data_IF_714892268836
#
_entry.id   IF_714892268836
#
_cell.length_a   1.000
_cell.length_b   1.000
_cell.length_c   1.000
_cell.angle_alpha   90.00
_cell.angle_beta   90.00
_cell.angle_gamma   90.00
#
_symmetry.space_group_name_H-M   'P 1'
#
loop_
_entity.id
_entity.type
_entity.pdbx_description
1 polymer ?
#
# COMPACT_ATOMS: atom_id res chain seq x y z
N UNK A 1 -5.46 -25.02 13.02
CA UNK A 1 -6.61 -24.47 14.24
C UNK A 1 -6.55 -23.09 14.66
N UNK A 2 -5.04 -22.60 14.51
CA UNK A 2 -4.94 -20.96 14.96
C UNK A 2 -5.47 -19.91 13.75
N UNK A 3 -5.55 -20.54 12.74
CA UNK A 3 -6.16 -19.67 11.67
C UNK A 3 -7.27 -19.07 12.10
N UNK A 4 -8.45 -20.15 12.68
CA UNK A 4 -9.78 -19.62 12.94
C UNK A 4 -9.46 -18.98 13.82
N UNK A 5 -8.85 -18.89 14.89
CA UNK A 5 -8.45 -17.78 16.10
C UNK A 5 -8.09 -16.39 16.26
N UNK A 6 -7.19 -16.61 14.91
CA UNK A 6 -6.91 -15.18 14.57
C UNK A 6 -7.37 -14.41 13.99
N UNK A 7 -8.75 -14.90 12.82
CA UNK A 7 -10.02 -14.45 12.39
C UNK A 7 -11.10 -13.69 13.29
N UNK A 8 -11.27 -14.69 14.34
CA UNK A 8 -12.22 -14.61 15.25
C UNK A 8 -11.66 -12.99 16.35
N UNK A 9 -10.39 -13.15 16.74
CA UNK A 9 -9.80 -12.09 17.42
C UNK A 9 -10.20 -10.69 16.75
N UNK A 10 -9.82 -10.59 15.49
CA UNK A 10 -9.68 -9.52 14.73
C UNK A 10 -11.31 -9.01 14.54
N UNK A 11 -12.42 -10.03 14.34
CA UNK A 11 -13.41 -9.69 14.66
C UNK A 11 -13.89 -8.82 15.53
N UNK A 12 -13.60 -10.16 16.33
CA UNK A 12 -14.55 -9.92 17.66
C UNK A 12 -13.72 -8.48 18.99
N UNK A 13 -12.52 -8.45 18.14
CA UNK A 13 -12.29 -7.19 18.42
C UNK A 13 -12.89 -5.39 17.69
N UNK A 14 -12.87 -5.68 16.74
CA UNK A 14 -13.91 -4.65 16.19
C UNK A 14 -15.25 -4.40 16.29
N UNK A 15 -15.80 -5.77 16.84
CA UNK A 15 -17.27 -5.54 17.33
C UNK A 15 -17.12 -5.12 18.92
N UNK A 16 -16.23 -5.37 19.77
CA UNK A 16 -15.29 -4.58 21.25
C UNK A 16 -15.51 -3.15 20.92
N UNK A 17 -14.35 -2.85 20.41
CA UNK A 17 -14.07 -1.34 20.34
C UNK A 17 -15.54 -0.57 19.49
N UNK A 18 -15.84 -1.56 19.19
CA UNK A 18 -17.60 -0.43 18.20
C UNK A 18 -18.86 -1.08 19.60
N UNK A 19 -18.70 -1.52 20.27
CA UNK A 19 -18.88 -1.81 21.80
C UNK A 19 -18.51 -0.40 22.84
N UNK A 20 -17.44 -0.79 23.05
CA UNK A 20 -16.88 0.40 23.64
C UNK A 20 -16.84 1.74 23.34
N UNK A 21 -17.24 2.16 22.09
CA UNK A 21 -17.58 3.21 21.57
C UNK A 21 -19.40 3.66 21.90
N UNK A 22 -20.00 2.90 21.98
CA UNK A 22 -21.49 2.39 22.01
C UNK A 22 -21.74 2.94 23.83
N UNK A 23 -20.79 1.78 24.24
CA UNK A 23 -20.53 1.86 25.93
C UNK A 23 -20.46 3.64 26.11
N UNK A 24 -19.27 4.03 25.79
CA UNK A 24 -19.07 5.54 26.05
C UNK A 24 -19.79 6.18 25.67
N UNK A 25 -20.74 6.27 24.64
CA UNK A 25 -21.69 7.23 24.02
C UNK A 25 -22.68 7.12 25.02
N UNK A 26 -22.96 5.87 25.43
CA UNK A 26 -24.03 5.47 26.86
C UNK A 26 -24.02 6.03 27.97
N UNK A 27 -22.65 6.38 28.79
CA UNK A 27 -22.61 6.56 29.88
C UNK A 27 -21.90 8.08 29.70
N UNK A 28 -21.52 8.68 28.76
CA UNK A 28 -20.35 9.81 29.11
C UNK A 28 -21.94 11.13 28.53
N UNK A 29 -22.31 11.77 29.32
CA UNK A 29 -23.21 13.06 28.73
C UNK A 29 -22.62 14.14 27.84
N UNK A 30 -20.93 14.32 27.38
CA UNK A 30 -19.96 14.59 27.02
C UNK A 30 -19.80 14.83 25.81
N UNK A 31 -21.03 15.25 24.79
CA UNK A 31 -20.83 15.58 23.55
C UNK A 31 -19.59 16.17 22.78
N UNK A 32 -18.62 16.73 23.43
CA UNK A 32 -17.56 17.48 23.09
C UNK A 32 -16.75 15.71 23.12
N UNK A 33 -16.48 14.73 23.85
CA UNK A 33 -15.65 13.99 24.02
C UNK A 33 -15.82 12.95 22.90
N UNK A 34 -17.25 12.52 22.69
CA UNK A 34 -17.98 11.91 22.08
C UNK A 34 -17.34 12.32 20.49
N UNK A 35 -17.63 13.62 20.28
CA UNK A 35 -17.42 14.27 18.59
C UNK A 35 -15.67 13.90 18.04
N UNK A 36 -14.84 14.39 19.39
CA UNK A 36 -13.69 13.92 19.37
C UNK A 36 -13.22 12.84 18.88
N UNK A 37 -13.50 11.61 19.50
CA UNK A 37 -13.39 10.37 19.35
C UNK A 37 -13.77 9.51 18.37
N UNK A 38 -14.96 10.09 17.77
CA UNK A 38 -15.41 10.08 16.09
C UNK A 38 -14.77 10.20 15.37
N UNK A 39 -13.92 11.68 15.37
CA UNK A 39 -13.18 11.81 14.59
C UNK A 39 -11.75 11.05 14.13
N UNK A 40 -11.55 11.04 15.31
CA UNK A 40 -10.05 10.22 15.70
C UNK A 40 -10.64 9.03 14.56
N UNK A 41 -11.85 8.04 14.92
CA UNK A 41 -11.74 6.88 14.64
C UNK A 41 -12.26 6.99 12.92
N UNK A 42 -12.63 8.24 12.48
CA UNK A 42 -13.00 8.02 10.74
C UNK A 42 -11.25 8.39 10.26
N UNK A 43 -10.47 9.47 10.81
CA UNK A 43 -9.10 9.29 10.56
C UNK A 43 -8.64 8.34 10.43
N UNK A 44 -8.37 7.38 11.02
CA UNK A 44 -7.56 6.29 11.51
C UNK A 44 -8.56 5.42 10.14
N UNK A 45 -10.06 5.29 9.84
CA UNK A 45 -10.38 4.65 8.82
C UNK A 45 -10.16 4.80 7.49
N UNK A 46 -9.75 6.19 7.55
CA UNK A 46 -9.44 6.66 6.20
C UNK A 46 -7.42 6.42 5.86
N UNK A 47 -7.10 6.47 7.10
CA UNK A 47 -5.41 6.51 6.71
C UNK A 47 -5.73 4.69 6.51
N UNK A 48 -6.23 3.76 6.95
CA UNK A 48 -6.33 2.73 6.83
C UNK A 48 -6.65 2.17 5.47
N UNK A 49 -7.59 2.52 4.46
CA UNK A 49 -8.00 2.33 3.62
C UNK A 49 -6.78 2.80 2.72
N UNK A 50 -6.37 4.26 2.81
CA UNK A 50 -5.59 5.02 1.61
C UNK A 50 -4.09 3.58 2.04
N UNK A 51 -3.86 3.34 3.13
CA UNK A 51 -2.35 2.08 3.51
C UNK A 51 -2.50 0.98 2.60
N UNK A 52 -4.10 0.33 2.80
CA UNK A 52 -4.47 -0.96 1.97
C UNK A 52 -4.57 -0.71 0.44
N UNK A 53 -5.14 0.37 -0.14
CA UNK A 53 -5.71 0.83 -1.39
C UNK A 53 -4.05 1.10 -1.92
N UNK A 54 -3.03 1.22 -1.36
CA UNK A 54 -1.67 1.93 -1.48
C UNK A 54 -0.45 0.39 -2.03
N UNK A 55 -1.28 -0.33 -1.06
CA UNK A 55 -0.58 -2.20 -1.14
C UNK A 55 -1.99 -2.49 -2.59
N UNK A 56 -2.91 -2.44 -2.72
CA UNK A 56 -3.45 -2.62 -4.03
C UNK A 56 -3.27 -2.40 -5.15
N UNK A 57 -2.92 -1.17 -5.83
CA UNK A 57 -1.67 -0.13 -6.61
C UNK A 57 -1.00 -1.14 -7.32
N UNK A 58 -0.70 -2.29 -6.77
CA UNK A 58 0.21 -3.74 -7.40
C UNK A 58 -0.08 -4.05 -8.08
N UNK A 59 0.19 -4.34 -9.08
CA UNK A 59 -0.07 -5.05 -10.63
C UNK A 59 -1.17 -6.62 -10.34
N UNK A 60 -0.25 -7.28 -8.99
CA UNK A 60 -0.90 -8.29 -8.67
C UNK A 60 -2.26 -8.39 -8.22
N UNK A 61 -2.67 -7.76 -7.21
CA UNK A 61 -3.54 -7.49 -5.94
C UNK A 61 -4.87 -6.44 -7.02
N UNK A 62 -4.99 -5.70 -8.03
CA UNK A 62 -5.96 -5.43 -8.23
C UNK A 62 -7.55 -5.56 -8.44
N UNK A 63 -7.61 -6.66 -8.70
CA UNK A 63 -8.64 -7.06 -8.43
C UNK A 63 -9.34 -8.00 -6.66
N UNK A 64 -8.09 -7.91 -6.19
CA UNK A 64 -8.66 -7.75 -4.42
C UNK A 64 -9.88 -6.91 -3.73
N UNK A 65 -10.49 -7.21 -3.08
CA UNK A 65 -11.58 -6.63 -2.04
C UNK A 65 -10.42 -5.78 -0.98
N UNK A 66 -10.94 -5.23 -0.87
CA UNK A 66 -9.91 -4.34 0.34
C UNK A 66 -9.84 -5.08 1.97
N UNK A 67 -11.23 -5.63 1.85
CA UNK A 67 -11.13 -6.40 3.38
C UNK A 67 -10.48 -8.02 3.44
N UNK A 68 -10.63 -8.41 1.61
CA UNK A 68 -9.42 -9.71 1.86
C UNK A 68 -7.70 -9.62 1.91
N UNK A 69 -7.38 -8.56 1.80
CA UNK A 69 -6.31 -7.64 1.98
C UNK A 69 -5.76 -7.42 3.27
N UNK A 70 -6.64 -6.82 3.84
CA UNK A 70 -6.38 -6.51 5.44
C UNK A 70 -6.44 -7.89 6.45
N UNK A 71 -7.74 -9.02 6.04
CA UNK A 71 -8.05 -9.70 6.90
C UNK A 71 -7.29 -11.13 6.26
N UNK A 72 -7.15 -11.62 5.08
CA UNK A 72 -6.50 -12.41 5.16
C UNK A 72 -5.23 -12.65 4.46
N UNK A 73 -4.71 -11.71 4.05
CA UNK A 73 -3.19 -11.21 3.20
C UNK A 73 -2.64 -10.81 4.59
N UNK A 74 -2.38 -9.50 4.98
CA UNK A 74 -1.66 -8.71 6.01
C UNK A 74 -1.09 -9.60 6.83
N UNK A 75 -1.92 -10.36 8.06
CA UNK A 75 -1.46 -11.06 8.71
C UNK A 75 -0.03 -12.27 8.93
N UNK A 76 -0.68 -12.33 7.25
CA UNK A 76 0.87 -13.58 6.96
C UNK A 76 1.48 -12.49 6.84
N UNK A 77 1.52 -11.91 5.84
CA UNK A 77 2.37 -10.91 4.58
C UNK A 77 3.43 -10.62 5.56
N UNK A 78 3.44 -10.16 6.69
CA UNK A 78 3.98 -9.73 7.96
C UNK A 78 4.77 -10.19 8.46
N UNK A 79 4.75 -11.53 8.41
CA UNK A 79 5.48 -12.56 9.19
C UNK A 79 6.53 -13.52 7.77
N UNK A 80 5.84 -13.18 6.77
CA UNK A 80 6.48 -13.89 5.76
C UNK A 80 7.73 -12.40 5.15
N UNK A 81 7.70 -11.65 5.42
CA UNK A 81 8.31 -10.57 4.98
C UNK A 81 9.61 -9.98 6.18
N UNK A 82 9.47 -10.94 7.18
CA UNK A 82 10.30 -10.40 8.63
C UNK A 82 10.83 -12.28 8.90
N UNK A 83 11.84 -12.94 8.27
CA UNK A 83 12.38 -13.91 8.56
C UNK A 83 13.02 -13.89 10.01
N UNK A 84 13.79 -14.51 10.44
CA UNK A 84 14.85 -14.75 10.92
C UNK A 84 15.94 -14.35 10.25
N UNK A 85 16.81 -13.49 10.09
CA UNK A 85 17.87 -12.81 9.00
C UNK A 85 18.39 -12.10 9.81
N UNK A 86 20.18 -12.74 9.70
CA UNK A 86 20.79 -11.85 10.26
C UNK A 86 21.98 -11.12 9.12
N UNK A 87 21.91 -9.62 9.41
CA UNK A 87 23.07 -8.96 8.33
C UNK A 87 24.05 -9.23 8.37
N UNK A 88 24.35 -10.02 7.16
CA UNK A 88 26.18 -10.12 6.78
C UNK A 88 26.07 -9.44 5.56
N UNK A 89 27.64 -9.34 4.95
CA UNK A 89 28.21 -8.70 4.21
C UNK A 89 27.33 -9.69 3.08
N UNK A 90 26.72 -9.04 1.68
CA UNK A 90 26.12 -10.07 0.84
C UNK A 90 26.95 -11.15 0.40
N UNK A 91 28.31 -10.77 0.17
CA UNK A 91 29.25 -11.05 -0.49
C UNK A 91 29.45 -12.62 0.41
N UNK A 92 29.24 -12.60 1.86
CA UNK A 92 29.15 -13.56 2.39
C UNK A 92 27.76 -14.37 2.64
N UNK A 93 26.67 -14.27 2.14
CA UNK A 93 25.38 -15.17 1.98
C UNK A 93 25.92 -16.78 1.51
N UNK A 94 25.44 -17.65 1.99
CA UNK A 94 24.94 -18.42 1.59
C UNK A 94 24.13 -18.71 0.10
N UNK A 95 24.28 -19.64 -0.71
CA UNK A 95 23.10 -19.87 -1.50
C UNK A 95 21.72 -19.24 -0.98
N UNK A 96 21.48 -20.04 -0.31
CA UNK A 96 20.24 -20.46 0.73
C UNK A 96 19.57 -19.06 1.52
N UNK A 97 20.67 -17.90 2.32
CA UNK A 97 20.29 -16.90 2.45
C UNK A 97 20.12 -16.14 1.87
N UNK A 98 20.32 -16.43 0.32
CA UNK A 98 20.60 -15.45 -1.23
C UNK A 98 18.89 -15.54 -1.79
N UNK A 99 18.89 -16.92 -1.40
CA UNK A 99 17.23 -17.04 -1.90
C UNK A 99 16.20 -16.92 -1.69
N UNK A 100 16.62 -16.88 0.12
CA UNK A 100 15.68 -16.20 0.98
C UNK A 100 15.24 -14.70 0.84
N UNK A 101 16.99 -13.91 0.87
CA UNK A 101 16.48 -12.63 0.36
C UNK A 101 15.84 -12.44 -1.14
N UNK A 102 15.92 -12.69 -2.42
CA UNK A 102 15.40 -12.47 -2.95
C UNK A 102 14.02 -13.14 -3.24
N UNK A 103 13.52 -13.61 -2.26
CA UNK A 103 11.71 -14.10 -2.31
C UNK A 103 11.51 -13.34 -1.66
N UNK A 104 12.22 -12.48 -0.72
CA UNK A 104 11.61 -11.65 0.55
C UNK A 104 11.20 -10.21 -0.50
N UNK A 105 12.20 -9.87 -1.13
CA UNK A 105 12.31 -8.93 -2.21
C UNK A 105 11.27 -9.03 -3.80
N UNK A 106 11.13 -9.96 -4.09
CA UNK A 106 10.06 -10.77 -4.96
C UNK A 106 8.68 -10.45 -4.17
N UNK A 107 8.30 -10.47 -2.90
CA UNK A 107 7.48 -10.75 -2.63
C UNK A 107 7.21 -9.27 -1.89
N UNK A 108 7.82 -8.56 -1.58
CA UNK A 108 7.40 -7.14 -0.62
C UNK A 108 7.01 -6.08 -2.18
N UNK A 109 7.96 -6.84 -3.26
CA UNK A 109 7.13 -5.93 -4.85
C UNK A 109 6.25 -6.18 -5.10
N UNK A 110 5.94 -7.25 -5.45
CA UNK A 110 4.52 -7.77 -5.32
C UNK A 110 3.44 -7.07 -4.90
N UNK A 111 3.16 -7.15 -3.62
CA UNK A 111 3.11 -6.38 -2.38
C UNK A 111 2.53 -4.82 -2.46
N UNK A 112 3.50 -4.09 -3.29
CA UNK A 112 4.12 -2.69 -3.18
C UNK A 112 4.69 -2.46 -1.86
N UNK A 113 5.13 -3.07 -1.22
CA UNK A 113 5.86 -2.81 -0.02
C UNK A 113 7.26 -2.32 -0.19
N UNK A 114 7.96 -1.59 0.76
CA UNK A 114 9.74 -1.30 0.69
C UNK A 114 9.24 -1.09 2.25
N UNK A 115 11.08 -0.61 2.49
CA UNK A 115 11.14 -0.01 3.97
C UNK A 115 11.42 1.43 3.51
N UNK A 116 11.37 2.29 4.45
CA UNK A 116 12.17 3.80 3.88
C UNK A 116 12.57 4.11 5.54
N UNK A 117 13.37 5.01 5.48
CA UNK A 117 14.51 5.61 6.30
C UNK A 117 13.52 6.96 7.43
N UNK A 118 13.59 6.87 8.47
CA UNK A 118 12.73 7.86 9.14
C UNK A 118 13.44 8.17 10.48
N UNK A 119 13.98 9.24 10.85
CA UNK A 119 14.34 9.94 11.73
C UNK A 119 14.07 9.76 12.66
N UNK A 120 14.17 9.52 13.74
CA UNK A 120 13.43 9.17 14.96
C UNK A 120 14.67 9.82 16.00
N UNK A 121 14.75 10.43 16.96
CA UNK A 121 15.75 11.48 18.19
C UNK A 121 16.90 10.79 18.04
N UNK A 122 17.41 11.32 16.51
CA UNK A 122 19.09 11.14 16.39
C UNK A 122 19.41 9.53 15.08
N UNK A 123 18.39 8.64 15.72
CA UNK A 123 18.85 7.53 15.16
C UNK A 123 17.94 7.70 14.14
N UNK A 124 18.56 6.27 12.81
CA UNK A 124 17.43 6.17 11.49
C UNK A 124 17.23 5.12 11.76
N UNK A 125 15.98 4.86 11.89
CA UNK A 125 14.94 3.45 11.67
C UNK A 125 14.08 3.29 10.42
N UNK A 126 13.94 1.97 9.75
CA UNK A 126 13.73 1.85 8.66
C UNK A 126 12.00 1.10 9.02
N UNK A 127 11.01 1.99 8.53
CA UNK A 127 10.00 1.20 8.57
C UNK A 127 9.03 1.08 7.44
N UNK A 128 8.18 0.51 7.42
CA UNK A 128 7.28 -0.12 6.25
C UNK A 128 6.66 1.35 5.42
N UNK A 129 6.54 1.30 4.61
CA UNK A 129 5.99 1.83 3.55
C UNK A 129 5.21 0.96 2.93
N UNK A 130 3.63 0.98 2.36
CA UNK A 130 2.69 1.67 3.40
C UNK A 130 3.20 0.99 4.55
N UNK A 131 2.57 2.07 5.54
CA UNK A 131 2.97 2.16 7.13
C UNK A 131 1.95 0.63 7.85
N UNK A 132 1.89 -0.78 6.91
CA UNK A 132 1.48 -1.78 7.38
C UNK A 132 1.04 -1.92 8.77
N UNK A 133 2.04 -1.82 9.46
CA UNK A 133 2.49 -1.95 11.04
C UNK A 133 1.29 -1.33 11.68
N UNK A 134 0.89 -0.40 11.12
CA UNK A 134 -0.25 0.67 11.87
C UNK A 134 -1.68 -0.53 12.05
N UNK A 135 -1.84 -1.30 11.34
CA UNK A 135 -2.86 -2.07 10.67
C UNK A 135 -3.04 -3.82 11.49
N UNK A 136 -1.58 -4.10 11.56
CA UNK A 136 -1.86 -5.30 12.50
C UNK A 136 -0.93 -5.24 13.74
N UNK A 137 -0.74 -3.78 15.03
CA UNK A 137 -0.17 -3.86 15.33
C UNK A 137 -1.34 -3.03 16.22
N UNK A 138 -2.09 -3.66 17.47
CA UNK A 138 -2.75 -2.92 17.92
C UNK A 138 -2.26 -2.47 19.75
N UNK A 139 -1.96 -1.25 19.86
CA UNK A 139 -1.86 -0.38 20.77
C UNK A 139 -2.53 -0.45 22.12
N UNK A 140 -3.08 -1.50 22.38
CA UNK A 140 -3.69 -1.21 23.35
C UNK A 140 -3.60 -2.44 24.65
N UNK A 141 -2.98 -3.25 24.26
CA UNK A 141 -2.60 -4.30 24.74
C UNK A 141 -1.24 -4.67 25.26
N UNK A 142 -0.31 -3.48 26.10
CA UNK A 142 1.10 -3.16 26.32
C UNK A 142 1.25 -4.67 27.25
N UNK A 143 0.59 -5.40 27.96
CA UNK A 143 0.87 -6.65 28.62
C UNK A 143 0.33 -8.27 28.44
N UNK A 144 0.01 -8.22 27.04
CA UNK A 144 -0.44 -9.35 26.44
C UNK A 144 1.20 -9.36 24.99
N UNK A 145 1.88 -8.63 24.92
CA UNK A 145 2.50 -8.06 23.51
C UNK A 145 4.05 -8.41 23.44
N UNK A 146 4.52 -8.96 24.81
CA UNK A 146 5.95 -8.65 25.44
C UNK A 146 6.72 -9.49 24.52
N UNK A 147 6.03 -10.78 24.32
CA UNK A 147 6.54 -12.02 23.56
C UNK A 147 6.48 -12.04 22.38
N UNK A 148 5.88 -11.16 21.54
CA UNK A 148 5.41 -10.69 19.85
C UNK A 148 6.30 -9.74 19.83
N UNK A 149 7.78 -10.15 19.35
CA UNK A 149 8.68 -9.44 19.04
C UNK A 149 8.65 -9.04 17.59
N UNK A 150 7.57 -8.24 16.44
CA UNK A 150 7.30 -7.84 16.09
C UNK A 150 8.36 -7.37 15.08
N UNK A 151 9.53 -7.04 15.50
CA UNK A 151 10.99 -6.74 14.89
C UNK A 151 11.85 -7.52 15.15
N UNK A 152 11.79 -8.39 14.48
CA UNK A 152 12.53 -9.56 14.07
C UNK A 152 13.45 -9.54 13.85
N UNK A 153 13.76 -8.73 12.29
CA UNK A 153 14.56 -8.03 11.68
C UNK A 153 14.91 -6.94 12.14
N UNK A 154 16.66 -6.92 12.07
CA UNK A 154 17.47 -5.90 12.54
C UNK A 154 17.58 -4.61 11.32
N UNK A 155 17.77 -3.31 11.34
CA UNK A 155 17.68 -2.22 11.20
C UNK A 155 18.40 -2.22 9.78
N UNK A 156 19.64 -3.01 9.94
CA UNK A 156 20.51 -2.96 8.69
C UNK A 156 19.82 -4.26 7.53
N UNK A 157 19.47 -5.10 8.35
CA UNK A 157 18.71 -6.33 7.11
C UNK A 157 17.17 -5.37 6.16
N UNK A 158 16.86 -4.17 7.07
CA UNK A 158 16.22 -3.64 6.42
C UNK A 158 15.94 -2.45 5.40
N UNK A 159 17.38 -2.11 5.70
CA UNK A 159 17.78 -1.37 4.72
C UNK A 159 18.51 -1.52 3.64
N UNK A 160 18.86 -2.91 3.66
CA UNK A 160 19.80 -3.81 2.52
C UNK A 160 18.18 -4.01 1.94
N UNK A 161 17.30 -5.36 1.97
CA UNK A 161 16.33 -4.90 1.67
C UNK A 161 15.90 -3.60 0.86
N UNK A 162 15.72 -2.62 1.17
CA UNK A 162 15.22 -0.93 0.83
C UNK A 162 16.16 -0.73 -0.12
N UNK A 163 17.17 -0.87 -0.26
CA UNK A 163 18.02 -0.73 -1.31
C UNK A 163 18.04 -1.99 -2.16
N UNK A 164 18.10 -3.19 -2.11
CA UNK A 164 17.89 -4.22 -3.77
C UNK A 164 16.80 -3.98 -4.37
N UNK A 165 15.42 -3.21 -3.32
CA UNK A 165 13.82 -3.53 -4.27
C UNK A 165 14.19 -2.22 -5.01
N UNK A 166 14.71 -1.24 -4.31
CA UNK A 166 15.22 -0.30 -5.16
C UNK A 166 16.07 -0.20 -6.86
N UNK A 167 17.14 -0.99 -6.62
CA UNK A 167 18.04 -1.56 -7.41
C UNK A 167 17.11 -2.24 -8.37
N UNK A 168 16.61 -3.15 -7.98
CA UNK A 168 15.76 -4.20 -9.11
C UNK A 168 14.94 -3.19 -9.25
N UNK A 169 13.93 -1.78 -8.92
CA UNK A 169 13.10 -0.67 -10.03
C UNK A 169 14.28 -0.58 -10.99
N UNK A 170 15.09 -0.05 -10.90
CA UNK A 170 16.23 0.77 -11.68
C UNK A 170 16.27 0.00 -13.21
N UNK A 171 16.29 -1.62 -12.25
CA UNK A 171 16.29 -2.74 -13.46
C UNK A 171 15.73 -3.13 -14.11
N UNK A 172 14.35 -3.09 -14.28
CA UNK A 172 13.39 -3.48 -14.67
C UNK A 172 12.75 -1.73 -15.71
N UNK A 173 13.27 -0.83 -15.21
CA UNK A 173 12.99 -0.05 -16.57
C UNK A 173 13.57 0.36 -17.22
N UNK A 174 15.30 -0.24 -17.14
CA UNK A 174 16.35 0.01 -18.21
C UNK A 174 15.78 -1.27 -19.23
N UNK A 175 15.48 -2.36 -18.44
CA UNK A 175 15.04 -3.50 -19.44
C UNK A 175 13.65 -3.01 -20.24
N UNK A 176 12.82 -2.88 -19.55
CA UNK A 176 11.55 -2.10 -20.38
C UNK A 176 11.91 -0.83 -21.61
N UNK A 177 12.82 0.03 -20.94
CA UNK A 177 13.63 0.96 -22.14
C UNK A 177 14.59 0.19 -22.96
N UNK A 178 15.25 -0.67 -23.07
CA UNK A 178 16.35 -1.47 -23.89
C UNK A 178 14.93 -2.69 -24.85
N UNK A 179 13.96 -2.76 -24.15
CA UNK A 179 13.13 -3.54 -25.01
C UNK A 179 12.33 -2.59 -26.25
N UNK A 180 12.20 -1.31 -25.72
CA UNK A 180 11.30 -0.31 -26.64
C UNK A 180 12.69 -0.15 -27.67
N UNK A 181 14.07 0.39 -27.46
CA UNK A 181 15.20 0.49 -28.06
C UNK A 181 15.50 -0.30 -28.98
N UNK A 182 15.16 -1.87 -28.65
CA UNK A 182 15.78 -2.89 -29.61
C UNK A 182 14.62 -3.14 -30.78
N UNK A 183 13.29 -2.82 -30.61
CA UNK A 183 12.21 -2.62 -31.25
C UNK A 183 12.32 -1.06 -32.68
N UNK A 184 13.50 -0.50 -32.89
CA UNK A 184 12.78 0.35 -33.57
C UNK A 184 13.76 0.03 -34.31
N UNK A 185 13.33 -0.42 -35.49
CA UNK A 185 13.67 -0.61 -36.71
C UNK A 185 14.15 0.86 -37.38
N UNK A 186 15.61 0.96 -38.18
CA UNK A 186 15.76 2.31 -38.70
C UNK A 186 14.91 3.05 -40.10
N UNK A 187 14.18 3.95 -39.63
CA UNK A 187 14.05 4.91 -41.26
C UNK A 187 12.86 4.41 -41.82
N UNK A 188 11.71 5.39 -41.47
CA UNK A 188 11.24 6.73 -42.24
C UNK A 188 9.36 6.89 -42.09
N UNK A 189 9.34 8.29 -41.97
CA UNK A 189 8.18 8.92 -41.59
C UNK A 189 7.19 7.60 -42.68
N UNK A 190 6.26 6.88 -42.03
CA UNK A 190 5.14 6.97 -42.52
C UNK A 190 3.88 6.41 -41.60
N UNK A 191 3.10 7.39 -41.82
CA UNK A 191 1.76 6.91 -41.06
C UNK A 191 1.58 5.58 -39.79
N UNK A 192 1.39 5.51 -39.00
CA UNK A 192 0.94 4.82 -37.75
C UNK A 192 -0.30 4.24 -38.16
N UNK A 193 -0.40 3.23 -38.78
CA UNK A 193 -1.32 2.00 -38.47
C UNK A 193 -1.32 1.64 -37.09
N UNK A 194 -2.29 1.88 -36.70
CA UNK A 194 -2.95 0.98 -35.32
C UNK A 194 -3.64 0.15 -35.77
N UNK A 195 -3.35 -1.19 -35.32
CA UNK A 195 -4.46 -2.23 -35.64
C UNK A 195 -5.64 -1.93 -34.77
N UNK A 196 -7.05 -2.70 -35.03
CA UNK A 196 -8.04 -3.11 -34.75
C UNK A 196 -8.33 -2.97 -32.94
N UNK A 197 -8.69 -1.63 -32.76
CA UNK A 197 -9.29 -1.14 -31.47
C UNK A 197 -10.65 -0.70 -31.98
N UNK A 198 -12.14 -1.36 -30.98
CA UNK A 198 -12.88 -0.84 -32.04
C UNK A 198 -13.63 0.20 -31.51
N UNK A 199 -14.25 0.93 -32.46
CA UNK A 199 -14.58 2.38 -32.82
C UNK A 199 -13.58 3.27 -32.00
N UNK A 200 -12.76 3.26 -33.21
CA UNK A 200 -11.64 4.65 -33.01
C UNK A 200 -11.93 6.26 -32.21
N UNK A 201 -12.19 6.56 -31.31
CA UNK A 201 -12.30 8.18 -30.53
C UNK A 201 -11.23 8.97 -31.88
N UNK A 202 -11.94 9.65 -32.69
CA UNK A 202 -10.95 10.54 -33.29
C UNK A 202 -11.35 11.90 -32.51
N UNK A 203 -9.94 12.07 -32.29
CA UNK A 203 -10.09 13.80 -31.27
C UNK A 203 -9.48 14.41 -32.62
N UNK A 204 -10.66 15.63 -33.28
CA UNK A 204 -10.30 16.63 -34.04
C UNK A 204 -9.55 17.77 -33.52
N UNK A 205 -8.09 17.94 -33.90
CA UNK A 205 -7.25 18.89 -33.55
C UNK A 205 -8.05 20.46 -33.66
N UNK A 206 -8.33 21.52 -33.25
CA UNK A 206 -8.96 22.63 -33.00
C UNK A 206 -8.16 23.57 -32.89
N UNK A 207 -7.37 24.19 -34.18
CA UNK A 207 -5.93 25.23 -34.04
C UNK A 207 -6.18 26.15 -33.42
N UNK A 208 -7.30 26.36 -32.57
CA UNK A 208 -7.22 27.62 -31.44
C UNK A 208 -7.68 27.08 -30.27
N UNK A 209 -8.03 28.11 -29.34
CA UNK A 209 -8.61 27.83 -28.18
C UNK A 209 -9.79 28.86 -28.28
N UNK A 210 -11.14 29.29 -28.12
CA UNK A 210 -11.94 29.77 -27.82
C UNK A 210 -12.48 29.96 -26.73
N UNK A 211 -12.68 31.31 -25.99
CA UNK A 211 -13.45 31.15 -25.13
C UNK A 211 -15.19 31.86 -24.99
N UNK A 212 -16.04 30.84 -24.31
CA UNK A 212 -17.37 30.91 -24.09
C UNK A 212 -17.97 32.15 -23.65
N UNK A 213 -19.09 32.98 -23.91
CA UNK A 213 -19.28 34.34 -23.57
C UNK A 213 -19.91 33.57 -22.04
N UNK A 214 -20.04 34.49 -21.19
CA UNK A 214 -21.01 34.35 -19.44
C UNK A 214 -22.46 33.92 -20.28
N UNK A 215 -23.34 33.60 -19.54
CA UNK A 215 -24.71 33.38 -19.47
C UNK A 215 -24.99 32.83 -17.99
N UNK A 216 -26.22 33.45 -18.06
CA UNK A 216 -27.01 33.41 -16.82
C UNK A 216 -27.74 32.00 -16.94
N UNK A 217 -27.34 31.22 -15.52
CA UNK A 217 -27.67 29.75 -15.78
C UNK A 217 -29.60 29.63 -14.53
N UNK A 218 -30.50 29.44 -14.88
CA UNK A 218 -31.66 29.15 -13.79
C UNK A 218 -31.37 27.82 -13.88
N UNK A 219 -32.34 27.20 -12.43
CA UNK A 219 -32.17 26.14 -11.81
C UNK A 219 -33.00 24.90 -12.66
N UNK A 220 -33.63 25.31 -13.49
CA UNK A 220 -34.24 24.73 -14.49
C UNK A 220 -33.33 24.19 -15.72
N UNK A 221 -32.28 24.67 -15.90
CA UNK A 221 -31.03 24.43 -16.81
C UNK A 221 -30.01 23.60 -16.46
N UNK A 222 -30.00 23.11 -15.11
CA UNK A 222 -28.83 22.37 -14.24
C UNK A 222 -29.63 20.82 -14.42
N UNK A 223 -31.49 20.56 -14.40
CA UNK A 223 -32.15 19.40 -14.72
C UNK A 223 -32.97 19.17 -15.46
N UNK A 224 -32.25 19.52 -16.78
CA UNK A 224 -32.57 19.06 -18.11
C UNK A 224 -32.09 17.91 -18.55
N UNK A 225 -32.75 16.82 -18.61
CA UNK A 225 -32.42 15.44 -19.18
C UNK A 225 -32.73 15.47 -20.50
#
# INVERSE_FOLDING_TARGET
MEVIVFQTAIAIHQLCYYDRIVTSANSVQDYSLLKYLSASAVQRYEQSVEIIESMRAGAAQKNLSLSTIALEILPYLISIVQPDFKPMNVQLYSIRELNVLHSIISIMRTYSLTYTSVLHDESVSFVFKPAIEQLVMFTDDDACCSNRSSNTLSVAARQLIAHEIELEKMRNVDALASEIAANLPGKKEELIKSGKFGAGIILCYNSGSSSAIRRRIMIKNLFSS
#
